data_IF_899114317139
#
_entry.id   IF_899114317139
#
_cell.length_a   1.000
_cell.length_b   1.000
_cell.length_c   1.000
_cell.angle_alpha   90.00
_cell.angle_beta   90.00
_cell.angle_gamma   90.00
#
_symmetry.space_group_name_H-M   'P 1'
#
loop_
_entity.id
_entity.type
_entity.pdbx_description
1 polymer ?
#
# COMPACT_ATOMS: atom_id res chain seq x y z
N UNK A 1 -3.79 -23.66 -6.04
CA UNK A 1 -2.16 -22.57 -5.38
C UNK A 1 -1.98 -22.15 -6.85
N UNK A 2 -1.47 -21.99 -7.84
CA UNK A 2 -1.04 -21.15 -8.86
C UNK A 2 -1.84 -19.32 -8.69
N UNK A 3 -2.69 -19.39 -8.63
CA UNK A 3 -4.01 -17.89 -8.80
C UNK A 3 -3.34 -17.05 -7.78
N UNK A 4 -3.04 -17.28 -6.81
CA UNK A 4 -2.47 -16.25 -5.78
C UNK A 4 -1.64 -15.81 -5.87
N UNK A 5 0.03 -16.80 -6.37
CA UNK A 5 0.93 -16.67 -6.54
C UNK A 5 1.61 -15.83 -8.01
N UNK A 6 0.71 -16.01 -8.85
CA UNK A 6 0.79 -15.06 -10.41
C UNK A 6 -0.03 -13.82 -10.00
N UNK A 7 -0.85 -13.37 -8.97
CA UNK A 7 -1.40 -11.96 -8.70
C UNK A 7 -0.64 -11.37 -7.84
N UNK A 8 -0.13 -12.41 -7.16
CA UNK A 8 1.39 -12.11 -5.97
C UNK A 8 2.47 -11.15 -7.29
N UNK A 9 2.72 -11.73 -7.83
CA UNK A 9 3.79 -11.61 -9.08
C UNK A 9 3.50 -10.12 -9.77
N UNK A 10 2.13 -10.22 -10.31
CA UNK A 10 2.06 -9.03 -11.18
C UNK A 10 1.91 -7.64 -10.63
N UNK A 11 1.10 -7.94 -9.43
CA UNK A 11 0.66 -6.65 -8.36
C UNK A 11 2.30 -5.97 -8.07
N UNK A 12 3.40 -7.04 -7.57
CA UNK A 12 4.48 -6.94 -7.70
C UNK A 12 5.18 -5.84 -8.35
N UNK A 13 5.21 -6.72 -9.47
CA UNK A 13 6.03 -5.69 -10.63
C UNK A 13 5.74 -4.70 -10.96
N UNK A 14 4.36 -4.65 -10.99
CA UNK A 14 3.79 -3.04 -11.15
C UNK A 14 4.32 -1.86 -9.65
N UNK A 15 3.79 -2.48 -8.65
CA UNK A 15 4.48 -1.64 -7.73
C UNK A 15 6.12 -1.38 -7.88
N UNK A 16 7.06 -2.23 -7.75
CA UNK A 16 7.95 -2.05 -8.38
C UNK A 16 8.82 -1.37 -9.43
N UNK A 17 7.88 -1.12 -9.93
CA UNK A 17 8.39 -0.28 -11.56
C UNK A 17 7.92 1.28 -10.96
N UNK A 18 7.02 1.35 -10.30
CA UNK A 18 6.63 2.99 -9.74
C UNK A 18 7.65 3.45 -8.41
N UNK A 19 8.44 2.41 -7.31
CA UNK A 19 8.70 2.95 -6.43
C UNK A 19 10.37 2.23 -6.48
N UNK A 20 11.12 3.39 -6.65
CA UNK A 20 12.71 3.10 -6.24
C UNK A 20 12.50 3.27 -4.56
N UNK A 21 13.92 3.23 -4.21
CA UNK A 21 13.72 3.43 -2.51
C UNK A 21 12.60 3.87 -1.47
N UNK A 22 12.09 3.13 -0.87
CA UNK A 22 11.06 4.24 -0.24
C UNK A 22 12.10 5.21 0.40
N UNK A 23 11.54 6.84 0.19
CA UNK A 23 11.90 8.05 0.80
C UNK A 23 12.01 7.47 2.47
N UNK A 24 13.35 8.42 3.00
CA UNK A 24 13.16 8.76 4.65
C UNK A 24 12.51 9.58 4.95
N UNK A 25 11.29 8.83 5.97
CA UNK A 25 10.03 9.56 6.35
C UNK A 25 9.59 10.52 6.98
N UNK A 26 11.61 11.04 7.67
CA UNK A 26 11.63 12.30 8.21
C UNK A 26 12.09 13.19 7.36
N UNK A 27 12.40 13.40 5.80
CA UNK A 27 12.08 14.43 5.10
C UNK A 27 11.09 14.72 4.51
N UNK A 28 10.38 15.87 4.86
CA UNK A 28 9.27 16.37 4.35
C UNK A 28 9.34 16.56 2.77
N UNK A 29 8.74 15.93 1.74
CA UNK A 29 8.60 16.93 0.60
C UNK A 29 8.01 18.14 0.61
N UNK A 30 8.36 19.04 0.61
CA UNK A 30 7.59 20.05 0.44
C UNK A 30 6.68 20.84 -0.37
N UNK A 31 6.67 19.42 -1.88
CA UNK A 31 5.76 20.01 -2.96
C UNK A 31 4.96 18.89 -3.19
N UNK A 32 4.80 18.09 -1.83
CA UNK A 32 3.53 17.08 -2.08
C UNK A 32 2.90 17.29 -0.40
N UNK A 33 1.94 17.12 -0.60
CA UNK A 33 0.19 17.32 0.18
C UNK A 33 0.56 16.01 0.79
N UNK A 34 1.06 15.64 2.19
CA UNK A 34 0.50 15.16 3.15
C UNK A 34 -0.65 14.46 3.19
N UNK A 35 -0.72 12.88 3.00
CA UNK A 35 -1.85 12.06 2.82
C UNK A 35 -2.87 12.55 4.55
N UNK A 36 -2.34 12.40 5.40
CA UNK A 36 -3.12 13.34 6.89
C UNK A 36 -2.95 14.10 6.87
N UNK A 37 -3.35 15.25 6.09
CA UNK A 37 -3.68 16.76 5.97
C UNK A 37 -4.95 16.97 4.59
N UNK A 38 -5.08 15.79 4.12
CA UNK A 38 -6.16 15.48 2.92
C UNK A 38 -6.92 14.58 2.78
N UNK A 39 -7.16 14.15 3.71
CA UNK A 39 -8.23 12.85 4.07
C UNK A 39 -8.73 12.96 5.31
N UNK A 40 -10.01 12.75 5.12
CA UNK A 40 -11.19 12.80 6.59
C UNK A 40 -10.95 11.88 7.42
N UNK A 41 -10.37 12.24 8.69
CA UNK A 41 -10.33 11.29 9.43
C UNK A 41 -11.40 10.10 9.72
N UNK A 42 -12.98 10.93 9.48
CA UNK A 42 -14.58 10.07 9.64
C UNK A 42 -14.17 9.43 8.50
N UNK A 43 -14.14 9.04 7.02
CA UNK A 43 -13.95 8.30 6.45
C UNK A 43 -13.83 7.02 6.80
N UNK A 44 -14.32 6.07 6.35
CA UNK A 44 -14.69 4.64 6.85
C UNK A 44 -13.03 3.76 6.50
N UNK A 45 -12.31 3.91 4.99
CA UNK A 45 -11.28 3.95 4.88
C UNK A 45 -10.11 3.93 5.69
N UNK A 46 -10.32 5.20 6.34
CA UNK A 46 -9.47 5.90 7.39
C UNK A 46 -9.77 5.25 8.89
N UNK A 47 -10.47 5.34 8.74
CA UNK A 47 -11.04 4.20 10.46
C UNK A 47 -10.99 2.75 10.47
N UNK A 48 -10.76 2.09 9.23
CA UNK A 48 -10.59 0.92 8.78
C UNK A 48 -8.85 0.86 9.39
N UNK A 49 -8.16 1.67 8.61
CA UNK A 49 -6.78 1.51 8.43
C UNK A 49 -6.01 1.45 9.98
N UNK A 50 -6.93 2.33 10.67
CA UNK A 50 -6.34 2.71 11.82
C UNK A 50 -7.27 2.03 12.93
N UNK A 51 -7.90 1.11 12.76
CA UNK A 51 -8.16 -0.12 13.43
C UNK A 51 -7.44 -1.66 13.42
N UNK A 52 -7.09 -1.22 11.92
CA UNK A 52 -5.81 -2.79 11.82
C UNK A 52 -4.68 -2.67 12.45
N UNK A 53 -4.15 -3.12 13.14
CA UNK A 53 -3.16 -3.73 13.82
C UNK A 53 -1.99 -4.09 12.86
N UNK A 54 -1.36 -2.99 11.86
CA UNK A 54 -0.39 -3.43 10.92
C UNK A 54 1.34 -3.71 11.27
N UNK A 55 1.30 -3.53 12.79
CA UNK A 55 2.54 -4.42 13.04
C UNK A 55 2.22 -5.32 13.46
N UNK A 56 1.32 -6.60 13.52
CA UNK A 56 1.08 -7.77 13.71
C UNK A 56 1.18 -8.34 12.35
N UNK A 57 0.25 -8.13 11.24
CA UNK A 57 0.60 -8.48 10.05
C UNK A 57 1.71 -8.21 9.34
N UNK A 58 2.81 -7.55 9.84
CA UNK A 58 4.36 -7.10 9.54
C UNK A 58 4.66 -8.17 10.09
N UNK A 59 4.80 -8.40 11.71
CA UNK A 59 5.60 -9.26 12.45
C UNK A 59 5.28 -10.70 11.92
N UNK A 60 4.00 -11.06 11.39
CA UNK A 60 3.62 -12.67 10.59
C UNK A 60 3.81 -12.99 9.41
N UNK A 61 3.76 -11.59 8.77
CA UNK A 61 4.51 -12.02 7.26
C UNK A 61 6.27 -11.59 6.96
N UNK A 62 6.90 -10.92 8.15
CA UNK A 62 8.10 -10.76 7.93
C UNK A 62 8.88 -12.06 7.33
N UNK A 63 8.79 -13.12 8.17
CA UNK A 63 9.68 -14.16 7.52
C UNK A 63 9.56 -14.81 6.17
N UNK A 64 8.34 -14.43 5.56
CA UNK A 64 7.68 -14.55 4.17
C UNK A 64 8.92 -13.76 3.24
N UNK A 65 9.37 -12.57 3.65
CA UNK A 65 10.15 -11.98 2.68
C UNK A 65 11.73 -11.69 3.44
N UNK A 66 12.24 -11.81 1.91
CA UNK A 66 13.87 -11.94 1.76
C UNK A 66 14.50 -10.33 2.45
N UNK A 67 15.09 -10.56 3.44
CA UNK A 67 16.63 -9.73 3.90
C UNK A 67 17.45 -8.98 2.92
N UNK A 68 17.22 -9.91 2.05
CA UNK A 68 18.45 -9.60 0.90
C UNK A 68 18.40 -9.73 -0.93
N UNK A 69 18.83 -8.69 -1.24
CA UNK A 69 17.95 -8.15 -2.86
C UNK A 69 17.48 -7.10 -2.77
N UNK A 70 16.49 -6.62 -3.74
CA UNK A 70 15.68 -5.40 -3.74
C UNK A 70 15.12 -5.03 -2.78
N UNK A 71 15.01 -3.72 -2.38
CA UNK A 71 14.17 -3.42 -1.45
C UNK A 71 12.98 -3.78 -1.48
N UNK A 72 12.31 -4.92 -0.73
CA UNK A 72 10.57 -5.46 -0.59
C UNK A 72 9.64 -3.89 -0.78
N UNK A 73 8.74 -4.16 -1.18
CA UNK A 73 7.45 -3.69 -1.25
C UNK A 73 7.09 -3.85 0.37
N UNK A 74 6.78 -2.72 1.28
CA UNK A 74 6.12 -2.40 2.04
C UNK A 74 4.79 -3.71 2.37
N UNK A 75 4.81 -4.30 3.51
CA UNK A 75 4.12 -5.53 3.78
C UNK A 75 2.43 -4.98 3.79
N UNK A 76 2.80 -3.63 4.48
CA UNK A 76 1.00 -2.68 4.56
C UNK A 76 0.63 -2.18 2.67
N UNK A 77 1.25 -2.10 2.46
CA UNK A 77 1.43 -1.88 0.73
C UNK A 77 0.72 -2.95 -0.08
N UNK A 78 1.12 -4.32 0.10
CA UNK A 78 0.45 -5.40 -0.44
C UNK A 78 -0.49 -5.89 0.02
N UNK A 79 -0.89 -5.70 1.90
CA UNK A 79 -2.00 -6.44 2.44
C UNK A 79 -3.33 -5.07 2.02
N UNK A 80 -2.81 -3.80 2.10
CA UNK A 80 -3.85 -2.99 2.09
C UNK A 80 -4.61 -2.79 0.35
N UNK A 81 -3.33 -3.45 -0.81
CA UNK A 81 -4.17 -3.74 -1.95
C UNK A 81 -5.05 -5.08 -2.20
N UNK A 82 -4.74 -5.81 -1.40
CA UNK A 82 -5.41 -7.38 -1.54
C UNK A 82 -6.88 -7.31 -0.94
N UNK A 83 -6.86 -6.00 0.27
CA UNK A 83 -7.82 -5.18 1.00
C UNK A 83 -8.74 -4.92 -0.21
N UNK A 84 -8.29 -3.62 -0.47
CA UNK A 84 -9.07 -2.92 -1.42
C UNK A 84 -9.89 -3.48 -2.62
N UNK A 85 -9.14 -4.31 -2.97
CA UNK A 85 -9.12 -5.63 -4.64
C UNK A 85 -10.82 -6.18 -4.17
N UNK A 86 -10.65 -6.62 -2.72
CA UNK A 86 -11.48 -7.39 -1.81
C UNK A 86 -13.00 -6.81 -1.75
N UNK A 87 -12.66 -5.85 -0.70
CA UNK A 87 -13.93 -4.47 -0.58
C UNK A 87 -14.40 -3.76 -1.53
N UNK A 88 -13.97 -3.88 -2.70
CA UNK A 88 -14.63 -2.66 -4.04
C UNK A 88 -14.60 -3.87 -5.29
N UNK A 89 -14.27 -5.19 -5.39
CA UNK A 89 -14.33 -6.29 -6.11
C UNK A 89 -13.60 -5.83 -7.30
N UNK A 90 -12.54 -5.26 -7.14
CA UNK A 90 -11.83 -4.67 -7.96
C UNK A 90 -10.99 -5.59 -9.03
N UNK A 91 -10.41 -5.26 -10.37
CA UNK A 91 -9.24 -6.06 -10.84
C UNK A 91 -8.08 -5.53 -10.21
N UNK A 92 -7.25 -6.30 -10.74
CA UNK A 92 -5.68 -6.11 -10.62
C UNK A 92 -5.05 -4.50 -11.59
N UNK A 93 -5.85 -3.97 -12.53
CA UNK A 93 -5.41 -3.39 -13.45
C UNK A 93 -6.56 -1.96 -12.48
N UNK A 94 -7.59 -2.50 -12.80
CA UNK A 94 -8.72 -1.05 -11.99
C UNK A 94 -8.07 -0.54 -10.26
N UNK A 95 -7.92 -1.35 -9.62
CA UNK A 95 -7.33 -1.11 -8.53
C UNK A 95 -6.06 0.12 -8.21
N UNK A 96 -5.36 -0.19 -9.38
CA UNK A 96 -4.30 0.60 -9.55
C UNK A 96 -4.89 1.81 -10.52
N UNK A 97 -5.42 1.80 -11.29
CA UNK A 97 -6.05 2.94 -11.92
C UNK A 97 -6.33 4.07 -10.83
N UNK A 98 -7.56 3.30 -9.84
CA UNK A 98 -7.99 3.94 -8.47
C UNK A 98 -7.21 4.76 -7.35
N UNK A 99 -5.62 3.89 -7.15
CA UNK A 99 -4.87 3.85 -6.48
C UNK A 99 -4.38 6.01 -6.90
N UNK A 100 -4.22 5.62 -8.04
CA UNK A 100 -3.15 6.93 -8.15
C UNK A 100 -4.12 8.17 -8.11
N UNK A 101 -5.23 8.11 -8.36
CA UNK A 101 -6.17 9.10 -8.11
C UNK A 101 -6.77 9.31 -6.77
N UNK A 102 -6.55 8.14 -5.95
CA UNK A 102 -7.46 8.17 -4.58
C UNK A 102 -6.25 8.18 -3.20
N UNK A 103 -6.50 9.47 -2.63
CA UNK A 103 -5.84 9.86 -1.23
C UNK A 103 -6.21 8.55 -0.35
N UNK A 104 -7.29 8.15 0.03
CA UNK A 104 -8.12 7.25 0.57
C UNK A 104 -7.23 6.06 0.64
N UNK A 105 -7.24 5.59 -0.45
CA UNK A 105 -6.57 4.03 -1.14
C UNK A 105 -5.00 4.59 -0.77
N UNK A 106 -4.42 5.32 -1.23
CA UNK A 106 -3.04 5.82 -0.90
C UNK A 106 -2.54 5.90 0.64
N UNK A 107 -3.95 6.43 1.19
CA UNK A 107 -3.43 6.24 2.82
C UNK A 107 -3.83 5.00 3.76
N UNK A 108 -4.66 4.36 3.02
CA UNK A 108 -5.10 2.75 3.78
C UNK A 108 -4.08 2.63 3.21
N UNK A 109 -3.23 2.16 2.30
CA UNK A 109 -1.63 1.11 1.81
C UNK A 109 -0.38 1.74 2.56
N UNK A 110 -0.67 3.13 4.07
CA UNK A 110 0.47 3.35 4.55
C UNK A 110 1.67 4.45 3.61
N UNK A 111 1.15 5.32 2.80
CA UNK A 111 1.78 6.15 2.00
C UNK A 111 1.75 7.17 3.14
N UNK A 112 2.64 8.21 3.28
CA UNK A 112 2.94 9.49 4.10
C UNK A 112 2.44 10.99 2.66
N UNK A 113 2.69 10.97 1.51
CA UNK A 113 2.37 11.51 0.85
C UNK A 113 1.73 11.57 -0.59
N UNK A 114 0.70 11.92 -1.04
CA UNK A 114 -0.02 11.40 -2.53
C UNK A 114 1.01 11.98 -3.29
N UNK A 115 0.48 10.46 -4.61
CA UNK A 115 1.59 10.41 -5.33
C UNK A 115 0.78 10.54 -6.75
#
# INVERSE_FOLDING_TARGET
>A
MSFFARLFVNCLKILQNIKGKLPNQGQRNLFRPILKEIVNPEHELVVLSDQINWQEIKYEFSPLYSNTGQPGTPIRTMVGLLLLKRIYNLGDETVMAKWVQNPYFQYFRGESEFQ
#
